data_IF_026183206493
#
_entry.id   IF_026183206493
#
_cell.length_a   1.000
_cell.length_b   1.000
_cell.length_c   1.000
_cell.angle_alpha   90.00
_cell.angle_beta   90.00
_cell.angle_gamma   90.00
#
_symmetry.space_group_name_H-M   'P 1'
#
loop_
_entity.id
_entity.type
_entity.pdbx_description
1 polymer ?
#
# COMPACT_ATOMS: atom_id res chain seq x y z
N UNK A 1 9.69 14.32 -9.71
CA UNK A 1 8.30 13.85 -10.73
C UNK A 1 8.13 12.67 -10.33
N UNK A 2 6.45 12.29 -9.74
CA UNK A 2 6.59 10.82 -9.57
C UNK A 2 5.46 10.13 -10.60
N UNK A 3 5.24 8.72 -10.31
CA UNK A 3 4.59 8.09 -11.26
C UNK A 3 2.96 7.98 -10.53
N UNK A 4 1.81 7.97 -11.45
CA UNK A 4 0.57 8.00 -10.71
C UNK A 4 -0.04 7.13 -11.92
N UNK A 5 -0.66 6.06 -11.33
CA UNK A 5 -1.51 5.04 -12.09
C UNK A 5 -3.44 4.95 -11.59
N UNK A 6 -3.89 5.47 -13.01
CA UNK A 6 -5.21 5.41 -12.47
C UNK A 6 -6.23 4.66 -12.75
N UNK A 7 -6.77 3.51 -12.21
CA UNK A 7 -7.84 2.21 -12.20
C UNK A 7 -9.10 3.08 -13.01
N UNK A 8 -9.56 3.09 -14.47
CA UNK A 8 -10.66 3.10 -14.73
C UNK A 8 -11.67 2.00 -14.92
N UNK A 9 -11.45 1.03 -13.58
CA UNK A 9 -12.71 -0.55 -13.92
C UNK A 9 -11.89 -1.38 -14.84
N UNK A 10 -11.07 -1.01 -15.79
CA UNK A 10 -10.97 -2.54 -16.30
C UNK A 10 -9.36 -2.86 -15.53
N UNK A 11 -9.57 -4.16 -16.35
CA UNK A 11 -8.07 -4.98 -15.55
C UNK A 11 -7.07 -4.56 -15.97
N UNK A 12 -6.33 -4.45 -15.11
CA UNK A 12 -4.52 -4.12 -15.47
C UNK A 12 -3.64 -5.00 -14.69
N UNK A 13 -2.56 -5.07 -15.82
CA UNK A 13 -1.47 -5.61 -14.79
C UNK A 13 -0.61 -4.69 -15.08
N UNK A 14 0.01 -4.02 -13.66
CA UNK A 14 1.44 -3.05 -13.25
C UNK A 14 2.51 -3.93 -12.62
N UNK A 15 3.70 -3.47 -13.19
CA UNK A 15 4.65 -4.22 -12.43
C UNK A 15 5.76 -3.16 -12.30
N UNK A 16 6.30 -2.51 -11.34
CA UNK A 16 7.55 -1.53 -11.35
C UNK A 16 8.49 -2.35 -10.45
N UNK A 17 9.28 -2.99 -10.93
CA UNK A 17 10.48 -3.97 -10.17
C UNK A 17 11.67 -3.58 -10.39
N UNK A 18 12.69 -3.97 -9.33
CA UNK A 18 14.53 -3.79 -9.75
C UNK A 18 14.32 -1.70 -10.25
N UNK A 19 13.19 -1.20 -9.55
CA UNK A 19 13.48 0.21 -9.80
C UNK A 19 13.92 1.33 -8.94
N UNK A 20 14.68 2.40 -9.14
CA UNK A 20 15.40 3.39 -8.39
C UNK A 20 14.20 4.49 -8.54
N UNK A 21 13.53 5.06 -7.71
CA UNK A 21 12.85 6.34 -7.42
C UNK A 21 13.41 7.45 -6.54
N UNK A 22 13.93 8.28 -6.39
CA UNK A 22 14.94 8.90 -5.16
C UNK A 22 13.87 11.20 -5.41
N UNK A 23 13.10 10.87 -6.23
CA UNK A 23 12.31 11.73 -6.04
C UNK A 23 10.59 11.89 -6.46
N UNK A 24 9.93 11.80 -6.10
CA UNK A 24 8.15 12.04 -6.18
C UNK A 24 7.95 11.08 -5.61
N UNK A 25 6.69 10.28 -5.88
CA UNK A 25 6.03 9.17 -5.34
C UNK A 25 5.04 7.90 -6.32
N UNK A 26 5.09 6.89 -5.66
CA UNK A 26 4.22 5.99 -6.40
C UNK A 26 2.63 6.09 -5.96
N UNK A 27 1.95 6.85 -6.75
CA UNK A 27 0.41 7.15 -6.91
C UNK A 27 -0.73 6.12 -7.11
N UNK A 28 -1.40 5.27 -6.83
CA UNK A 28 -2.36 4.61 -7.21
C UNK A 28 -3.83 5.24 -6.84
N UNK A 29 -5.07 5.27 -7.71
CA UNK A 29 -6.26 5.85 -7.15
C UNK A 29 -7.35 5.38 -8.54
N UNK A 30 -8.39 5.09 -7.61
CA UNK A 30 -9.23 4.56 -8.75
C UNK A 30 -9.61 3.52 -8.66
N UNK A 31 -10.55 3.04 -9.80
CA UNK A 31 -11.06 1.53 -9.56
C UNK A 31 -10.13 0.41 -10.83
N UNK A 32 -9.73 -0.36 -9.56
CA UNK A 32 -8.70 -1.47 -10.70
C UNK A 32 -10.02 -2.93 -10.58
N UNK A 33 -9.80 -3.02 -12.00
CA UNK A 33 -10.92 -4.15 -12.80
C UNK A 33 -10.84 -5.47 -12.29
N UNK A 34 -11.64 -6.61 -11.94
CA UNK A 34 -11.78 -7.82 -11.74
C UNK A 34 -10.58 -8.73 -11.91
N UNK A 35 -9.67 -9.20 -11.10
CA UNK A 35 -8.56 -9.99 -11.88
C UNK A 35 -7.51 -9.27 -11.85
N UNK A 36 -7.11 -7.55 -11.68
CA UNK A 36 -6.15 -7.05 -11.64
C UNK A 36 -4.54 -7.29 -10.68
N UNK A 37 -3.69 -7.08 -11.09
CA UNK A 37 -2.78 -7.08 -10.28
C UNK A 37 -1.34 -5.79 -10.49
N UNK A 38 -1.44 -5.09 -9.38
CA UNK A 38 0.04 -4.43 -8.96
C UNK A 38 1.00 -5.13 -8.07
N UNK A 39 2.11 -5.23 -9.06
CA UNK A 39 3.35 -5.59 -8.08
C UNK A 39 4.20 -4.43 -8.07
N UNK A 40 4.81 -4.34 -6.94
CA UNK A 40 5.70 -3.48 -6.52
C UNK A 40 7.03 -4.39 -5.67
N UNK A 41 8.03 -4.77 -6.72
CA UNK A 41 8.75 -5.91 -6.03
C UNK A 41 10.20 -5.32 -5.94
N UNK A 42 11.00 -5.51 -5.43
CA UNK A 42 13.24 -5.29 -5.22
C UNK A 42 13.32 -3.90 -5.53
N UNK A 43 12.45 -2.76 -4.76
CA UNK A 43 12.42 -1.28 -5.67
C UNK A 43 12.83 -0.72 -4.36
N UNK A 44 13.50 0.49 -4.96
CA UNK A 44 14.24 0.97 -3.65
C UNK A 44 13.68 2.79 -4.69
N UNK A 45 12.86 3.12 -3.47
CA UNK A 45 11.54 4.25 -3.54
C UNK A 45 12.30 4.71 -2.13
N UNK A 46 12.62 6.41 -2.39
CA UNK A 46 13.63 7.51 -2.14
C UNK A 46 12.23 8.23 -1.73
N UNK A 47 11.86 9.09 -0.68
CA UNK A 47 11.69 10.29 -1.59
C UNK A 47 11.44 11.31 -0.04
N UNK A 48 11.44 12.83 -0.17
CA UNK A 48 11.31 13.70 0.62
C UNK A 48 9.57 14.12 0.59
N UNK A 49 8.65 13.50 -0.50
CA UNK A 49 7.35 13.79 0.27
C UNK A 49 6.89 12.80 1.21
N UNK A 50 5.50 13.37 1.69
CA UNK A 50 5.08 13.24 3.05
C UNK A 50 5.30 10.99 3.02
N UNK A 51 5.07 10.58 1.78
CA UNK A 51 4.61 9.09 1.42
C UNK A 51 5.63 8.78 0.22
N UNK A 52 6.31 7.28 0.27
CA UNK A 52 6.77 6.93 -0.60
C UNK A 52 6.09 6.52 -2.03
N UNK A 53 4.62 5.68 -1.32
CA UNK A 53 4.01 5.02 -2.17
C UNK A 53 2.79 5.10 -0.86
N UNK A 54 1.56 6.21 -2.08
CA UNK A 54 0.02 6.27 -1.57
C UNK A 54 -0.97 5.59 -2.61
N UNK A 55 -2.20 4.86 -2.14
CA UNK A 55 -3.05 4.76 -2.23
C UNK A 55 -4.21 5.82 -1.85
N UNK A 56 -4.85 6.61 -2.63
CA UNK A 56 -5.78 7.59 -2.28
C UNK A 56 -7.07 6.81 -2.52
N UNK A 57 -8.19 7.24 -3.32
CA UNK A 57 -9.45 6.63 -3.13
C UNK A 57 -9.33 5.24 -4.15
N UNK A 58 -8.56 3.74 -3.81
CA UNK A 58 -8.75 2.86 -4.43
C UNK A 58 -9.95 1.71 -4.29
N UNK A 59 -10.21 1.43 -5.32
CA UNK A 59 -11.01 0.10 -4.87
C UNK A 59 -10.51 -0.95 -6.06
N UNK A 60 -9.98 -2.30 -5.18
CA UNK A 60 -9.78 -3.66 -5.74
C UNK A 60 -10.96 -4.30 -6.22
N UNK A 61 -11.08 -4.34 -7.73
CA UNK A 61 -12.25 -5.39 -7.95
C UNK A 61 -11.75 -6.76 -7.29
N UNK A 62 -13.06 -7.80 -7.33
CA UNK A 62 -13.01 -9.51 -7.43
C UNK A 62 -11.67 -9.64 -7.41
N UNK A 63 -10.65 -10.55 -6.95
CA UNK A 63 -10.11 -11.23 -7.12
C UNK A 63 -8.45 -10.52 -7.60
N UNK A 64 -8.62 -9.09 -7.11
CA UNK A 64 -7.38 -8.62 -7.43
C UNK A 64 -6.02 -8.53 -6.04
N UNK A 65 -5.07 -8.61 -7.36
CA UNK A 65 -3.77 -8.59 -5.99
C UNK A 65 -3.06 -7.28 -5.82
N UNK A 66 -2.63 -6.80 -4.66
CA UNK A 66 -1.96 -5.64 -4.34
C UNK A 66 -0.60 -6.61 -3.93
N UNK A 67 0.75 -5.99 -4.45
CA UNK A 67 1.69 -7.05 -4.19
C UNK A 67 2.64 -6.23 -3.63
N UNK A 68 3.58 -5.58 -2.50
CA UNK A 68 4.43 -4.87 -2.00
C UNK A 68 5.61 -5.54 -1.93
N UNK A 69 6.67 -6.07 -2.10
CA UNK A 69 7.23 -7.45 -2.15
C UNK A 69 8.99 -6.93 -1.92
N UNK A 70 9.63 -7.09 -1.10
CA UNK A 70 11.36 -6.80 -0.75
C UNK A 70 11.84 -5.72 -1.28
N UNK A 71 10.87 -4.51 -1.25
CA UNK A 71 11.55 -3.47 -1.37
C UNK A 71 12.04 -2.50 -0.29
N UNK A 72 13.01 -1.83 -1.36
CA UNK A 72 13.64 -0.50 0.38
C UNK A 72 12.33 0.61 0.18
N UNK A 73 11.43 1.17 1.20
CA UNK A 73 10.35 2.06 0.65
C UNK A 73 10.95 3.03 2.03
N UNK A 74 11.30 4.27 1.48
CA UNK A 74 11.45 5.76 2.72
C UNK A 74 10.55 6.96 2.36
N UNK A 75 9.79 7.57 2.97
CA UNK A 75 8.89 8.76 2.74
C UNK A 75 9.43 9.76 3.95
N UNK A 76 8.82 10.99 3.84
CA UNK A 76 9.04 11.91 5.02
C UNK A 76 8.68 11.21 6.51
N UNK A 77 7.16 10.92 6.59
CA UNK A 77 5.97 10.87 6.95
C UNK A 77 5.65 9.19 6.93
N UNK A 78 5.24 8.62 5.82
CA UNK A 78 4.63 7.47 5.73
C UNK A 78 5.75 6.71 4.96
N UNK A 79 6.14 5.48 4.93
CA UNK A 79 6.24 4.92 4.29
C UNK A 79 5.71 4.23 3.25
N UNK A 80 4.25 3.78 3.56
CA UNK A 80 3.38 3.25 2.54
C UNK A 80 2.07 4.04 3.49
N UNK A 81 1.21 4.92 2.26
CA UNK A 81 0.01 5.41 3.06
C UNK A 81 -1.36 5.04 1.88
N UNK A 82 -2.23 4.39 2.68
CA UNK A 82 -3.50 3.96 2.11
C UNK A 82 -4.72 4.67 3.04
N UNK A 83 -5.26 6.06 2.43
CA UNK A 83 -6.11 6.81 2.60
C UNK A 83 -7.49 6.20 2.64
N UNK A 84 -8.07 5.32 1.46
CA UNK A 84 -9.25 5.02 1.52
C UNK A 84 -9.27 3.58 0.28
N UNK A 85 -9.20 2.29 1.19
CA UNK A 85 -9.34 0.96 0.42
C UNK A 85 -10.44 0.69 0.50
N UNK A 86 -10.64 -0.17 -0.88
CA UNK A 86 -12.13 -1.24 -0.76
C UNK A 86 -11.30 -2.38 -1.06
N UNK A 87 -11.68 -3.31 -0.70
CA UNK A 87 -11.09 -4.86 -0.95
C UNK A 87 -12.11 -5.52 -1.56
N UNK A 88 -12.46 -5.93 -2.70
CA UNK A 88 -13.91 -6.82 -3.32
C UNK A 88 -13.73 -8.43 -3.36
N UNK A 89 -14.27 -8.78 -3.23
CA UNK A 89 -14.57 -10.45 -3.05
C UNK A 89 -13.12 -10.89 -3.47
N UNK A 90 -12.56 -11.97 -2.33
CA UNK A 90 -11.22 -12.49 -2.69
C UNK A 90 -10.06 -11.46 -2.95
N UNK A 91 -10.10 -9.85 -3.36
CA UNK A 91 -9.21 -9.47 -3.38
C UNK A 91 -8.18 -9.08 -2.42
N UNK A 92 -7.03 -8.98 -2.69
CA UNK A 92 -5.48 -9.27 -1.09
C UNK A 92 -5.03 -7.53 -1.34
N UNK A 93 -3.90 -7.36 -0.48
CA UNK A 93 -3.30 -6.72 -0.28
C UNK A 93 -2.36 -7.81 0.85
N UNK A 94 -0.92 -7.98 0.12
CA UNK A 94 0.34 -7.80 0.92
C UNK A 94 1.60 -7.59 0.70
N UNK A 95 1.99 -7.06 1.89
CA UNK A 95 2.91 -6.20 2.40
C UNK A 95 3.96 -7.05 2.47
N UNK A 96 5.02 -8.01 2.49
CA UNK A 96 6.18 -8.82 2.75
C UNK A 96 7.75 -8.37 2.03
N UNK A 97 8.66 -8.84 3.05
CA UNK A 97 9.68 -8.22 3.04
C UNK A 97 10.11 -7.40 2.89
N UNK A 98 9.36 -6.68 3.22
CA UNK A 98 10.04 -4.67 2.94
C UNK A 98 10.76 -4.07 3.79
N UNK A 99 11.39 -3.61 3.89
CA UNK A 99 12.23 -2.63 4.31
C UNK A 99 11.59 -1.23 4.45
N UNK A 100 10.49 -0.80 5.46
CA UNK A 100 9.79 0.35 5.49
C UNK A 100 10.35 1.80 6.62
N UNK A 101 10.36 2.80 6.31
CA UNK A 101 10.92 3.87 6.80
C UNK A 101 10.42 5.30 6.79
N UNK A 102 10.83 5.66 7.55
CA UNK A 102 10.15 7.58 7.97
C UNK A 102 12.03 8.10 8.05
N UNK A 103 11.97 8.92 7.45
CA UNK A 103 12.58 10.22 7.71
C UNK A 103 12.46 11.11 9.00
N UNK A 104 11.34 11.51 9.15
CA UNK A 104 10.81 12.33 10.69
C UNK A 104 10.66 10.72 11.50
N UNK A 105 10.77 10.92 12.87
CA UNK A 105 11.04 10.54 14.17
C UNK A 105 10.36 11.27 15.52
N UNK A 106 10.25 12.94 15.27
CA UNK A 106 10.04 13.72 16.47
C UNK A 106 8.49 14.09 16.50
N UNK A 107 7.67 13.46 15.43
CA UNK A 107 6.02 13.49 15.49
C UNK A 107 5.44 12.52 16.00
N UNK A 108 4.13 12.22 16.30
CA UNK A 108 3.48 11.07 16.33
C UNK A 108 2.77 10.39 15.33
N UNK A 109 2.99 11.24 14.17
CA UNK A 109 2.49 11.16 12.94
C UNK A 109 3.01 9.74 12.03
N UNK A 110 4.60 10.00 12.21
CA UNK A 110 5.26 9.05 10.98
C UNK A 110 5.05 7.44 11.45
N UNK A 111 4.77 6.94 10.58
CA UNK A 111 4.20 5.48 10.33
C UNK A 111 4.66 4.63 9.27
N UNK A 112 5.33 3.54 9.47
CA UNK A 112 5.85 2.98 8.30
C UNK A 112 4.72 2.68 7.66
N UNK A 113 3.77 2.18 7.87
CA UNK A 113 2.27 1.64 7.07
C UNK A 113 0.95 2.56 7.87
N UNK A 114 0.47 3.51 6.96
CA UNK A 114 -0.35 4.23 7.66
C UNK A 114 -1.68 3.80 6.79
N UNK A 115 -3.08 3.39 7.36
CA UNK A 115 -3.89 2.94 6.66
C UNK A 115 -5.10 3.76 7.62
N UNK A 116 -5.56 4.64 7.12
CA UNK A 116 -6.91 5.74 7.18
C UNK A 116 -8.23 4.52 7.62
N UNK A 117 -8.47 4.54 6.10
CA UNK A 117 -9.52 3.69 6.05
C UNK A 117 -9.74 2.34 5.10
N UNK A 118 -10.19 0.91 5.29
CA UNK A 118 -9.88 0.03 4.88
C UNK A 118 -10.68 -1.06 4.75
N UNK A 119 -11.77 -1.37 3.35
CA UNK A 119 -12.74 -2.34 4.32
C UNK A 119 -12.22 -3.28 3.53
N UNK A 120 -12.34 -4.44 4.14
CA UNK A 120 -11.95 -6.33 3.84
C UNK A 120 -13.53 -6.69 3.37
N UNK A 121 -13.71 -6.54 2.18
CA UNK A 121 -14.47 -7.47 1.19
C UNK A 121 -14.87 -8.93 1.92
N UNK A 122 -15.63 -10.00 1.12
CA UNK A 122 -15.77 -11.19 1.61
C UNK A 122 -14.70 -12.59 1.06
N UNK A 123 -14.07 -12.62 2.16
CA UNK A 123 -12.98 -13.78 1.54
C UNK A 123 -11.77 -13.00 0.91
N UNK A 124 -11.34 -11.09 1.39
CA UNK A 124 -10.87 -10.44 0.68
C UNK A 124 -9.76 -10.64 2.09
N UNK A 125 -8.71 -10.31 1.95
CA UNK A 125 -7.35 -10.12 2.99
C UNK A 125 -6.23 -8.84 2.67
N UNK A 126 -5.86 -8.46 4.12
CA UNK A 126 -4.91 -7.73 3.78
C UNK A 126 -3.54 -8.28 4.96
N UNK A 127 -2.49 -8.60 4.42
CA UNK A 127 -1.26 -8.97 4.96
C UNK A 127 -0.07 -8.51 4.76
N UNK A 128 0.12 -8.44 6.50
CA UNK A 128 1.14 -7.52 6.34
C UNK A 128 2.76 -8.46 7.22
N UNK A 129 3.72 -8.91 6.55
CA UNK A 129 4.09 -10.21 7.07
C UNK A 129 6.11 -9.98 6.30
N UNK A 130 6.82 -10.33 7.99
CA UNK A 130 8.31 -10.18 7.75
C UNK A 130 9.02 -9.07 7.03
N UNK A 131 8.41 -7.65 7.27
CA UNK A 131 9.04 -6.68 6.86
C UNK A 131 9.81 -6.05 8.24
N UNK A 132 10.93 -5.16 7.83
CA UNK A 132 11.68 -4.55 8.83
C UNK A 132 10.99 -2.94 9.11
N UNK A 133 10.39 -2.73 9.87
CA UNK A 133 9.89 -1.14 10.15
C UNK A 133 10.67 -0.32 10.77
N UNK A 134 11.26 0.70 10.67
CA UNK A 134 11.54 1.79 11.40
C UNK A 134 10.96 3.24 11.33
N UNK A 135 9.82 3.61 12.02
CA UNK A 135 9.20 4.73 11.96
C UNK A 135 8.72 4.80 13.34
N UNK A 136 7.79 5.89 13.77
CA UNK A 136 7.02 6.04 15.15
C UNK A 136 6.51 4.72 15.31
N UNK A 137 5.57 5.00 14.94
CA UNK A 137 4.65 3.58 14.53
C UNK A 137 4.98 2.71 13.53
N UNK A 138 4.97 0.93 13.63
CA UNK A 138 5.16 0.40 12.31
C UNK A 138 3.96 0.12 11.73
N UNK A 139 2.61 -0.44 12.00
CA UNK A 139 1.37 -0.12 11.16
C UNK A 139 0.54 0.80 12.41
N UNK A 140 -0.13 1.66 11.29
CA UNK A 140 -0.75 2.60 12.23
C UNK A 140 -2.47 2.64 11.57
N UNK A 141 -3.61 2.21 12.33
CA UNK A 141 -4.60 1.51 11.67
C UNK A 141 -5.49 3.11 12.41
N UNK A 142 -6.38 4.18 11.52
CA UNK A 142 -6.31 5.36 11.81
C UNK A 142 -7.65 5.82 12.16
N UNK A 143 -8.65 5.58 11.01
CA UNK A 143 -10.32 5.65 11.44
C UNK A 143 -10.73 4.46 11.31
N UNK A 144 -11.52 4.09 10.43
CA UNK A 144 -12.44 2.67 10.26
C UNK A 144 -11.40 1.50 9.13
N UNK A 145 -11.08 0.48 10.15
CA UNK A 145 -11.43 -0.93 9.52
C UNK A 145 -12.66 -1.70 9.55
N UNK A 146 -13.22 -2.41 8.15
CA UNK A 146 -13.96 -3.16 8.46
C UNK A 146 -13.56 -4.40 7.80
N UNK A 147 -13.95 -5.68 8.58
CA UNK A 147 -13.79 -6.85 8.11
C UNK A 147 -15.46 -7.44 7.89
N UNK A 148 -15.06 -7.78 6.30
CA UNK A 148 -16.60 -8.45 6.48
C UNK A 148 -16.54 -10.58 6.76
N UNK A 149 -17.86 -10.91 6.14
CA UNK A 149 -17.30 -12.37 6.29
C UNK A 149 -16.37 -12.66 5.86
N UNK A 150 -15.18 -13.60 6.36
CA UNK A 150 -14.05 -14.46 6.17
C UNK A 150 -13.18 -13.27 5.52
N UNK A 151 -13.03 -12.01 5.57
CA UNK A 151 -12.32 -11.09 5.30
C UNK A 151 -10.88 -11.15 6.33
N UNK A 152 -9.99 -11.20 5.74
CA UNK A 152 -8.80 -11.11 6.78
C UNK A 152 -7.87 -10.26 7.01
N UNK A 153 -7.07 -9.81 8.38
CA UNK A 153 -6.51 -8.77 8.53
C UNK A 153 -5.35 -9.26 9.43
N UNK A 154 -3.83 -9.65 9.26
CA UNK A 154 -3.17 -10.48 9.26
C UNK A 154 -1.76 -9.29 9.19
N UNK A 155 -0.83 -9.28 10.39
CA UNK A 155 0.16 -8.94 10.79
C UNK A 155 1.09 -9.29 11.59
#
# INVERSE_FOLDING_TARGET
MGLSIKGSGTRVHVSVTSSMLYSGDLEFEGHFGVSSQILVAGSTLVTTSSSAIHFLRSTFGENTKLLLLDNYIEGDIYAVYLSVVALVDGGGIIVKGNTLRTKKKDDKSPSALLVETVDVGKGSYFDVENNTMSAVNGIYLFEVTTLRSAGLLRV
#
